data_IF_726425814904
#
_entry.id   IF_726425814904
#
_cell.length_a   1.000
_cell.length_b   1.000
_cell.length_c   1.000
_cell.angle_alpha   90.00
_cell.angle_beta   90.00
_cell.angle_gamma   90.00
#
_symmetry.space_group_name_H-M   'P 1'
#
loop_
_entity.id
_entity.type
_entity.pdbx_description
1 polymer ?
#
# COMPACT_ATOMS: atom_id res chain seq x y z
N UNK A 1 -48.34 -47.44 15.45
CA UNK A 1 -46.88 -47.31 15.78
C UNK A 1 -45.85 -47.07 14.45
N UNK A 2 -45.41 -46.13 14.84
CA UNK A 2 -44.09 -45.42 13.80
C UNK A 2 -42.40 -45.68 14.17
N UNK A 3 -41.97 -46.88 13.70
CA UNK A 3 -40.57 -47.09 14.29
C UNK A 3 -39.95 -45.89 13.57
N UNK A 4 -39.01 -45.14 14.49
CA UNK A 4 -38.44 -44.02 14.28
C UNK A 4 -37.35 -44.62 13.88
N UNK A 5 -36.48 -45.06 12.89
CA UNK A 5 -35.48 -45.44 12.16
C UNK A 5 -33.86 -44.65 12.98
N UNK A 6 -33.75 -44.96 13.49
CA UNK A 6 -32.26 -44.22 14.02
C UNK A 6 -31.06 -44.19 12.89
N UNK A 7 -30.74 -43.36 12.59
CA UNK A 7 -30.01 -43.36 11.48
C UNK A 7 -28.62 -43.52 11.95
N UNK A 8 -27.78 -44.69 11.31
CA UNK A 8 -26.68 -45.51 11.72
C UNK A 8 -25.55 -44.18 12.07
N UNK A 9 -25.17 -43.75 12.60
CA UNK A 9 -23.92 -42.76 12.73
C UNK A 9 -22.73 -43.76 11.59
N UNK A 10 -22.78 -43.11 10.80
CA UNK A 10 -21.40 -43.60 9.63
C UNK A 10 -20.33 -43.24 10.44
N UNK A 11 -19.73 -44.49 11.29
CA UNK A 11 -18.11 -44.47 12.05
C UNK A 11 -16.95 -43.96 11.30
N UNK A 12 -16.87 -44.36 10.18
CA UNK A 12 -15.97 -44.12 9.05
C UNK A 12 -15.87 -42.69 8.64
N UNK A 13 -16.91 -42.18 8.09
CA UNK A 13 -17.36 -40.60 8.03
C UNK A 13 -17.27 -39.87 8.98
N UNK A 14 -16.88 -40.12 9.87
CA UNK A 14 -16.96 -38.96 11.11
C UNK A 14 -15.35 -38.69 11.62
N UNK A 15 -14.46 -39.99 11.60
CA UNK A 15 -13.09 -39.90 11.44
C UNK A 15 -12.59 -39.65 10.16
N UNK A 16 -13.36 -39.60 9.16
CA UNK A 16 -12.57 -38.79 7.97
C UNK A 16 -12.71 -37.03 8.47
N UNK A 17 -13.98 -37.15 8.64
CA UNK A 17 -14.21 -35.46 9.30
C UNK A 17 -13.51 -35.01 10.47
N UNK A 18 -13.28 -35.91 11.75
CA UNK A 18 -12.55 -35.35 12.36
C UNK A 18 -11.31 -35.13 12.12
N UNK A 19 -10.11 -36.10 11.29
CA UNK A 19 -8.86 -36.20 10.95
C UNK A 19 -8.61 -34.59 10.13
N UNK A 20 -9.47 -34.05 8.96
CA UNK A 20 -9.40 -33.17 8.25
C UNK A 20 -9.31 -31.63 9.30
N UNK A 21 -10.94 -31.56 10.17
CA UNK A 21 -10.82 -30.60 11.33
C UNK A 21 -9.21 -30.63 11.74
N UNK A 22 -9.07 -32.06 12.30
CA UNK A 22 -7.74 -31.52 13.41
C UNK A 22 -6.27 -31.40 12.23
N UNK A 23 -5.97 -31.20 10.86
CA UNK A 23 -5.82 -31.10 9.58
C UNK A 23 -5.78 -29.62 10.01
N UNK A 24 -7.04 -29.26 9.64
CA UNK A 24 -7.07 -27.47 9.45
C UNK A 24 -6.92 -26.87 10.50
N UNK A 25 -6.97 -27.18 11.66
CA UNK A 25 -6.87 -27.03 12.97
C UNK A 25 -5.40 -26.69 13.22
N UNK A 26 -4.21 -27.81 12.68
CA UNK A 26 -2.82 -27.83 13.12
C UNK A 26 -2.83 -26.83 11.64
N UNK A 27 -2.90 -26.86 10.94
CA UNK A 27 -2.43 -25.74 9.80
C UNK A 27 -2.83 -24.08 10.18
N UNK A 28 -4.05 -23.90 10.82
CA UNK A 28 -4.41 -22.93 11.26
C UNK A 28 -3.58 -22.06 12.30
N UNK A 29 -3.09 -23.14 13.33
CA UNK A 29 -1.92 -22.50 14.42
C UNK A 29 -0.90 -22.40 14.26
N UNK A 30 -0.17 -23.21 13.06
CA UNK A 30 1.09 -22.84 12.29
C UNK A 30 0.81 -21.91 11.69
N UNK A 31 0.13 -21.18 11.08
CA UNK A 31 -0.14 -20.07 10.44
C UNK A 31 -0.04 -19.27 11.53
N UNK A 32 -0.84 -19.42 12.13
CA UNK A 32 -1.09 -18.39 13.19
C UNK A 32 -0.08 -17.81 13.72
N UNK A 33 0.99 -18.90 14.78
CA UNK A 33 2.62 -18.83 15.55
C UNK A 33 2.93 -18.35 14.09
N UNK A 34 3.53 -19.11 13.22
CA UNK A 34 4.24 -17.97 11.84
C UNK A 34 4.08 -16.34 11.73
N UNK A 35 2.66 -16.05 11.59
CA UNK A 35 2.16 -14.59 11.59
C UNK A 35 2.62 -13.90 13.04
N UNK A 36 2.41 -14.87 13.61
CA UNK A 36 2.21 -13.99 15.36
C UNK A 36 3.76 -13.34 15.80
N UNK A 37 4.95 -14.51 15.28
CA UNK A 37 6.08 -14.21 15.54
C UNK A 37 6.66 -12.86 14.37
N UNK A 38 6.53 -13.03 13.44
CA UNK A 38 6.95 -12.61 11.83
C UNK A 38 6.57 -10.80 12.44
N UNK A 39 4.98 -10.63 12.80
CA UNK A 39 4.37 -9.74 13.44
C UNK A 39 5.35 -8.84 14.39
N UNK A 40 5.92 -9.96 15.71
CA UNK A 40 6.75 -9.86 16.74
C UNK A 40 8.31 -9.41 16.58
N UNK A 41 8.71 -10.20 15.60
CA UNK A 41 9.86 -10.09 15.06
C UNK A 41 10.34 -8.41 14.35
N UNK A 42 9.45 -8.42 13.61
CA UNK A 42 9.31 -6.90 12.73
C UNK A 42 8.86 -5.90 13.57
N UNK A 43 8.58 -6.24 15.01
CA UNK A 43 7.47 -4.31 15.31
C UNK A 43 9.05 -3.06 15.32
N UNK A 44 9.83 -3.68 15.55
CA UNK A 44 10.89 -2.24 15.84
C UNK A 44 11.07 -1.62 14.23
N UNK A 45 11.39 -2.82 13.32
CA UNK A 45 11.59 -2.52 12.26
C UNK A 45 10.59 -1.66 11.09
N UNK A 46 9.24 -1.75 11.36
CA UNK A 46 8.15 -1.59 11.19
C UNK A 46 7.79 0.09 11.72
N UNK A 47 7.93 0.02 12.76
CA UNK A 47 7.94 1.45 13.43
C UNK A 47 9.25 2.39 12.74
N UNK A 48 10.48 1.97 12.30
CA UNK A 48 11.35 2.50 12.17
C UNK A 48 10.70 2.86 10.21
N UNK A 49 10.33 1.50 9.35
CA UNK A 49 9.81 2.09 7.93
C UNK A 49 8.92 3.32 8.38
N UNK A 50 7.87 3.48 9.18
CA UNK A 50 7.16 4.74 9.47
C UNK A 50 7.95 5.61 9.65
N UNK A 51 8.69 5.87 10.22
CA UNK A 51 9.36 7.03 10.60
C UNK A 51 10.40 7.35 9.10
N UNK A 52 10.95 6.95 8.82
CA UNK A 52 11.73 6.82 7.63
C UNK A 52 10.91 7.51 6.63
N UNK A 53 9.67 6.54 6.33
CA UNK A 53 8.74 7.30 5.49
C UNK A 53 8.20 8.92 5.83
N UNK A 54 7.93 9.22 6.72
CA UNK A 54 7.17 10.79 7.12
C UNK A 54 8.27 11.16 6.84
N UNK A 55 9.81 11.05 7.64
CA UNK A 55 10.62 11.99 6.64
C UNK A 55 11.31 12.18 5.53
N UNK A 56 11.26 11.08 4.86
CA UNK A 56 11.26 10.94 3.38
C UNK A 56 10.17 12.03 3.24
N UNK A 57 9.01 11.85 3.29
CA UNK A 57 7.59 12.57 2.56
C UNK A 57 8.02 14.15 3.19
N UNK A 58 8.53 14.57 4.27
CA UNK A 58 8.81 15.59 4.65
C UNK A 58 9.89 16.33 3.39
N UNK A 59 10.94 15.61 3.53
CA UNK A 59 11.74 16.25 1.75
C UNK A 59 11.17 15.85 1.04
N UNK A 60 10.01 16.15 0.37
CA UNK A 60 8.99 16.39 -0.93
C UNK A 60 8.71 17.51 -0.84
N UNK A 61 9.28 18.19 -1.44
CA UNK A 61 8.44 19.65 -1.33
C UNK A 61 8.02 19.85 -2.93
N UNK A 62 6.93 20.65 -2.82
CA UNK A 62 6.22 21.06 -4.09
C UNK A 62 6.90 22.95 -4.64
N UNK A 63 7.32 23.08 -6.18
CA UNK A 63 7.25 24.00 -6.84
C UNK A 63 6.71 25.16 -6.32
N UNK A 64 5.11 24.80 -6.18
CA UNK A 64 4.18 25.59 -5.96
C UNK A 64 3.60 25.32 -4.16
N UNK A 65 3.65 26.01 -3.23
CA UNK A 65 3.31 26.02 -2.11
C UNK A 65 1.70 25.30 -2.51
N UNK A 66 1.29 23.94 -1.73
CA UNK A 66 0.41 23.80 -1.53
C UNK A 66 -0.84 24.84 -0.04
N UNK A 67 -2.17 25.29 -0.63
CA UNK A 67 -2.65 25.71 -0.12
C UNK A 67 -3.45 24.65 1.66
N UNK A 68 -3.21 23.47 1.02
CA UNK A 68 -3.46 22.24 1.57
C UNK A 68 -2.58 20.61 1.51
N UNK A 69 -2.83 20.58 2.45
CA UNK A 69 -1.50 19.22 2.22
C UNK A 69 -2.27 18.27 3.34
N UNK A 70 -2.94 17.33 2.74
CA UNK A 70 -3.91 16.33 3.33
C UNK A 70 -3.43 14.91 3.01
N UNK A 71 -2.21 14.43 3.95
CA UNK A 71 -1.81 12.82 4.03
C UNK A 71 -2.19 12.26 5.73
N UNK A 72 -2.21 11.15 5.10
CA UNK A 72 -2.23 9.75 6.01
C UNK A 72 -1.28 8.65 6.10
N UNK A 73 -0.77 8.02 7.19
CA UNK A 73 0.28 6.90 7.18
C UNK A 73 -1.22 6.03 7.30
N UNK A 74 -0.98 4.82 6.26
CA UNK A 74 -1.85 3.53 6.11
C UNK A 74 -1.06 2.49 5.94
N UNK A 75 -1.94 1.33 6.86
CA UNK A 75 -1.37 0.33 7.10
C UNK A 75 -1.79 -0.87 6.23
N UNK A 76 -0.99 -1.83 5.79
CA UNK A 76 -1.23 -3.06 4.87
C UNK A 76 -0.52 -4.02 5.57
N UNK A 77 -1.39 -4.85 6.30
CA UNK A 77 -0.38 -6.15 7.20
C UNK A 77 0.98 -5.54 7.27
N UNK A 78 2.06 -5.51 7.01
CA UNK A 78 3.07 -5.65 7.71
C UNK A 78 3.85 -4.31 7.23
N UNK A 79 3.41 -3.62 5.89
CA UNK A 79 3.93 -2.43 5.54
C UNK A 79 3.42 -1.03 5.97
N UNK A 80 3.67 -0.17 5.69
CA UNK A 80 3.37 1.34 5.64
C UNK A 80 3.75 1.72 4.37
N UNK A 81 2.15 2.78 4.00
CA UNK A 81 2.08 3.51 3.22
C UNK A 81 2.21 4.69 3.45
N UNK A 82 2.10 5.86 2.91
CA UNK A 82 1.79 7.46 2.94
C UNK A 82 0.49 7.37 1.34
N UNK A 83 -0.13 8.28 2.00
CA UNK A 83 -1.54 8.64 0.72
C UNK A 83 -2.11 9.89 1.20
N UNK A 84 -2.25 10.98 -0.09
CA UNK A 84 -3.12 12.06 0.46
C UNK A 84 -2.99 12.50 -1.07
N UNK A 85 -3.44 14.08 -1.15
CA UNK A 85 -3.92 14.86 -1.51
C UNK A 85 -3.43 16.18 -1.82
N UNK A 86 -2.91 16.73 -2.32
CA UNK A 86 -2.08 18.53 -2.07
C UNK A 86 -3.40 19.27 -2.77
N UNK A 87 -3.37 20.01 -2.32
CA UNK A 87 -4.41 21.36 -3.11
C UNK A 87 -3.78 22.87 -2.78
N UNK A 88 -3.83 23.13 -4.39
CA UNK A 88 -3.51 24.50 -4.77
C UNK A 88 -4.16 25.61 -4.79
N UNK A 89 -3.70 26.51 -4.93
CA UNK A 89 -4.73 27.79 -5.03
C UNK A 89 -5.32 27.96 -6.87
N UNK A 90 -4.84 27.49 -7.63
CA UNK A 90 -4.97 27.38 -8.94
C UNK A 90 -4.92 26.10 -9.33
N UNK A 91 -5.15 25.78 -10.96
CA UNK A 91 -4.87 25.12 -11.62
C UNK A 91 -3.13 24.81 -11.79
N UNK A 92 -2.66 23.87 -12.27
CA UNK A 92 -0.95 23.64 -12.30
C UNK A 92 -1.49 23.49 -13.93
N UNK A 93 0.13 23.80 -14.72
CA UNK A 93 0.20 23.87 -16.01
C UNK A 93 0.73 22.28 -16.22
N UNK A 94 0.98 21.92 -17.40
CA UNK A 94 1.63 20.73 -17.40
C UNK A 94 3.57 21.25 -17.28
N UNK A 95 3.72 22.31 -17.54
CA UNK A 95 5.32 22.76 -17.17
C UNK A 95 5.46 23.07 -15.79
N UNK A 96 4.60 23.59 -15.21
CA UNK A 96 5.20 23.35 -13.70
C UNK A 96 4.64 22.13 -12.87
N UNK A 97 4.07 21.07 -13.48
CA UNK A 97 4.41 19.95 -13.08
C UNK A 97 5.25 19.07 -13.44
N UNK A 98 5.82 19.40 -14.62
CA UNK A 98 7.24 18.67 -15.33
C UNK A 98 8.50 19.54 -14.48
N UNK A 99 8.38 20.89 -14.02
CA UNK A 99 9.09 21.66 -13.16
C UNK A 99 9.42 20.71 -11.74
N UNK A 100 8.51 20.15 -11.31
CA UNK A 100 8.02 19.35 -10.25
C UNK A 100 8.84 17.89 -9.98
N UNK A 101 8.89 17.61 -11.65
CA UNK A 101 9.80 16.42 -11.48
C UNK A 101 11.23 16.39 -11.31
N UNK A 102 11.87 17.56 -12.30
CA UNK A 102 12.79 18.16 -12.58
C UNK A 102 13.53 18.64 -11.07
N UNK A 103 12.79 19.01 -10.40
CA UNK A 103 12.84 19.50 -9.38
C UNK A 103 13.35 18.01 -8.13
N UNK A 104 12.60 16.95 -8.05
CA UNK A 104 12.49 15.65 -7.47
C UNK A 104 14.04 15.36 -7.66
N UNK A 105 14.03 14.98 -9.07
CA UNK A 105 15.26 14.52 -9.76
C UNK A 105 16.81 15.24 -9.10
N UNK A 106 16.79 16.78 -9.04
CA UNK A 106 17.75 17.27 -8.53
C UNK A 106 18.17 17.04 -6.64
N UNK A 107 16.94 16.35 -6.08
CA UNK A 107 16.88 15.79 -4.49
C UNK A 107 16.97 13.97 -4.67
N UNK A 108 17.71 13.90 -5.91
CA UNK A 108 18.07 12.45 -6.14
C UNK A 108 17.20 11.14 -5.95
N UNK A 109 15.99 11.70 -6.75
CA UNK A 109 14.91 10.83 -7.26
C UNK A 109 15.42 10.58 -8.37
N UNK A 110 14.97 9.05 -8.97
CA UNK A 110 14.28 9.02 -10.71
C UNK A 110 13.26 8.74 -10.91
N UNK A 111 13.11 9.17 -12.49
CA UNK A 111 11.80 9.21 -12.74
C UNK A 111 12.14 7.85 -13.57
N UNK A 112 11.00 6.59 -13.11
CA UNK A 112 11.16 5.59 -13.40
C UNK A 112 9.87 5.69 -14.84
N UNK A 113 8.72 6.51 -14.66
CA UNK A 113 7.85 6.25 -15.85
C UNK A 113 7.02 7.52 -15.67
N UNK A 114 7.29 8.43 -16.68
CA UNK A 114 5.75 9.29 -16.85
C UNK A 114 4.69 8.98 -17.82
N UNK A 115 3.14 8.47 -17.98
CA UNK A 115 2.51 8.46 -18.56
C UNK A 115 1.24 9.39 -18.29
N UNK A 116 0.85 9.57 -19.51
CA UNK A 116 -0.80 10.48 -19.62
C UNK A 116 -1.76 9.37 -19.80
N UNK A 117 -2.72 8.99 -18.83
CA UNK A 117 -4.12 8.72 -19.44
C UNK A 117 -5.39 9.20 -19.24
N UNK A 118 -6.47 9.31 -20.43
CA UNK A 118 -7.66 9.93 -20.57
C UNK A 118 -9.09 9.07 -20.03
N UNK A 119 -9.42 9.31 -18.83
CA UNK A 119 -10.64 9.03 -18.92
C UNK A 119 -11.74 9.46 -18.75
N UNK A 120 -12.88 9.26 -19.49
CA UNK A 120 -14.05 9.82 -19.48
C UNK A 120 -14.18 11.40 -19.67
N UNK A 121 -12.86 11.61 -20.86
CA UNK A 121 -12.83 13.29 -21.05
C UNK A 121 -11.81 13.78 -19.85
N UNK A 122 -11.68 12.85 -18.86
CA UNK A 122 -10.55 13.50 -17.91
C UNK A 122 -9.31 13.43 -18.35
N UNK A 123 -8.14 14.32 -18.58
CA UNK A 123 -6.61 13.66 -18.56
C UNK A 123 -6.09 14.07 -17.34
N UNK A 124 -4.96 13.14 -17.29
CA UNK A 124 -4.61 12.95 -16.04
C UNK A 124 -2.96 12.05 -16.12
N UNK A 125 -1.79 13.10 -15.43
CA UNK A 125 -0.69 12.66 -15.90
C UNK A 125 0.06 12.06 -14.48
N UNK A 126 0.68 10.79 -14.61
CA UNK A 126 1.12 10.35 -13.44
C UNK A 126 2.62 10.45 -13.46
N UNK A 127 3.71 10.61 -12.40
CA UNK A 127 5.05 10.22 -12.61
C UNK A 127 5.35 9.39 -11.20
N UNK A 128 6.11 7.99 -11.66
CA UNK A 128 6.78 7.29 -10.91
C UNK A 128 8.03 7.65 -10.76
N UNK A 129 8.40 7.57 -9.03
CA UNK A 129 9.97 8.13 -9.15
C UNK A 129 10.02 7.11 -7.74
N UNK A 130 11.39 6.63 -7.98
CA UNK A 130 11.92 6.00 -7.00
C UNK A 130 13.55 6.59 -6.54
N UNK A 131 13.88 6.70 -5.50
CA UNK A 131 14.90 6.65 -4.33
C UNK A 131 15.24 5.76 -3.36
N UNK A 132 16.27 4.97 -3.79
CA UNK A 132 16.96 3.93 -3.21
C UNK A 132 15.80 2.70 -2.88
N UNK A 133 15.22 2.33 -1.95
CA UNK A 133 13.72 1.77 -1.61
C UNK A 133 12.67 2.23 -1.90
N UNK A 134 12.47 4.22 -1.62
CA UNK A 134 11.17 4.61 -2.11
C UNK A 134 10.90 4.84 -2.90
N UNK A 135 9.20 4.23 -3.58
CA UNK A 135 8.70 4.71 -4.78
C UNK A 135 7.72 5.82 -4.38
N UNK A 136 7.91 6.87 -5.03
CA UNK A 136 6.67 8.00 -4.60
C UNK A 136 6.12 7.89 -6.29
N UNK A 137 4.72 7.84 -6.17
CA UNK A 137 3.65 8.16 -7.21
C UNK A 137 3.08 9.48 -7.25
N UNK A 138 3.00 10.50 -7.93
CA UNK A 138 2.30 11.83 -7.82
C UNK A 138 1.28 11.66 -9.17
N UNK A 139 0.00 11.51 -9.49
CA UNK A 139 -1.26 11.95 -9.88
C UNK A 139 -2.09 13.24 -10.34
N UNK A 140 -1.33 14.25 -11.44
CA UNK A 140 -2.03 15.29 -11.48
C UNK A 140 -3.00 14.93 -12.34
N UNK A 141 -4.34 15.85 -12.63
CA UNK A 141 -5.40 16.03 -13.30
C UNK A 141 -5.64 17.48 -13.90
N UNK A 142 -5.59 17.71 -14.99
CA UNK A 142 -5.54 18.76 -16.09
C UNK A 142 -6.70 19.69 -15.75
N UNK A 143 -7.83 19.15 -15.46
CA UNK A 143 -8.90 20.17 -14.50
C UNK A 143 -9.17 20.10 -13.41
N UNK A 144 -8.12 19.88 -12.37
CA UNK A 144 -7.81 20.12 -10.91
C UNK A 144 -6.61 20.81 -10.34
N UNK A 145 -7.53 21.43 -9.44
CA UNK A 145 -6.15 22.07 -8.27
C UNK A 145 -5.64 20.88 -7.46
N UNK A 146 -5.88 20.00 -7.53
CA UNK A 146 -5.84 18.59 -6.74
C UNK A 146 -4.51 17.36 -7.03
N UNK A 147 -3.48 17.75 -6.76
CA UNK A 147 -2.29 16.26 -6.99
C UNK A 147 -2.56 15.09 -5.65
N UNK A 148 -2.63 14.13 -6.43
CA UNK A 148 -2.74 13.02 -5.34
C UNK A 148 -1.32 12.18 -5.51
N UNK A 149 -1.26 11.68 -4.42
CA UNK A 149 0.20 11.13 -4.22
C UNK A 149 0.01 10.02 -3.43
N UNK A 150 0.86 8.89 -3.56
CA UNK A 150 1.47 7.69 -2.76
C UNK A 150 2.64 7.41 -2.66
N UNK A 151 3.20 7.25 -1.34
CA UNK A 151 4.44 7.23 -1.07
C UNK A 151 4.82 5.58 -0.36
N UNK A 152 5.41 4.96 -1.02
CA UNK A 152 5.66 3.45 -0.45
C UNK A 152 7.40 3.19 -0.60
N UNK A 153 7.76 2.31 0.71
CA UNK A 153 9.11 1.84 0.80
C UNK A 153 8.95 0.23 0.29
N UNK A 154 9.51 -0.05 -0.68
CA UNK A 154 9.94 -1.13 -1.47
C UNK A 154 10.97 -1.90 -0.96
N UNK A 155 10.59 -3.03 0.01
CA UNK A 155 11.80 -3.64 0.86
C UNK A 155 11.29 -4.91 0.60
N UNK A 156 12.22 -6.08 1.80
CA UNK A 156 12.05 -7.20 1.80
C UNK A 156 11.21 -7.48 2.66
N UNK A 157 10.44 -7.04 3.27
CA UNK A 157 8.68 -6.93 3.31
C UNK A 157 7.84 -6.90 2.62
N UNK A 158 8.16 -5.91 1.61
CA UNK A 158 6.90 -5.57 0.67
C UNK A 158 7.28 -6.75 -0.71
N UNK A 159 8.62 -7.01 -0.81
CA UNK A 159 8.89 -8.31 -1.63
C UNK A 159 8.20 -9.76 -1.65
N UNK A 160 7.73 -10.05 -0.33
CA UNK A 160 7.10 -11.30 0.10
C UNK A 160 5.75 -10.87 -0.22
N UNK A 161 5.15 -10.07 -0.68
CA UNK A 161 4.12 -9.52 -0.59
C UNK A 161 2.75 -9.40 0.42
N UNK A 162 3.74 -8.95 1.48
CA UNK A 162 2.65 -8.66 2.81
C UNK A 162 1.93 -7.22 2.63
#
# INVERSE_FOLDING_TARGET
MRGTTMNKIDWNNLEYYDFIGFVGVAAFLIYALYFGTLWYVTYDYRIEMKDQMVEMYQQISDPIPPIKDDYGVKKRWLIYYIVGTREFERDLTSDEFDRYGKQLLSRGWKIDKKYTEIDRSRKSTTMLLSKGEFIFEITWWEDKKICRFHLIKEDWIYDKGF
#
